data_IF_926539595437
#
_entry.id   IF_926539595437
#
_cell.length_a   1.000
_cell.length_b   1.000
_cell.length_c   1.000
_cell.angle_alpha   90.00
_cell.angle_beta   90.00
_cell.angle_gamma   90.00
#
_symmetry.space_group_name_H-M   'P 1'
#
loop_
_entity.id
_entity.type
_entity.pdbx_description
1 polymer ?
#
# COMPACT_ATOMS: atom_id res chain seq x y z
N UNK A 1 4.14 -5.86 10.29
CA UNK A 1 5.13 -5.21 9.37
C UNK A 1 5.61 -5.87 8.08
N UNK A 2 5.60 -4.14 7.36
CA UNK A 2 5.74 -5.07 6.00
C UNK A 2 7.31 -5.69 5.57
N UNK A 3 7.24 -6.71 5.43
CA UNK A 3 8.85 -7.63 4.84
C UNK A 3 8.78 -7.85 3.72
N UNK A 4 10.02 -8.64 2.80
CA UNK A 4 10.37 -8.38 1.67
C UNK A 4 9.24 -9.78 1.56
N UNK A 5 9.14 -10.54 2.06
CA UNK A 5 8.69 -12.23 1.35
C UNK A 5 6.72 -11.58 1.45
N UNK A 6 6.48 -10.52 2.08
CA UNK A 6 4.72 -10.42 1.60
C UNK A 6 4.75 -9.59 0.30
N UNK A 7 5.85 -8.76 -0.14
CA UNK A 7 6.06 -8.33 -1.85
C UNK A 7 6.02 -9.28 -2.38
N UNK A 8 7.04 -10.11 -2.68
CA UNK A 8 7.15 -11.30 -3.80
C UNK A 8 5.42 -12.07 -3.81
N UNK A 9 5.01 -12.64 -2.59
CA UNK A 9 3.53 -13.35 -2.64
C UNK A 9 2.08 -12.25 -3.60
N UNK A 10 2.63 -10.46 -3.03
CA UNK A 10 1.74 -9.90 -3.66
C UNK A 10 1.83 -9.77 -5.49
N UNK A 11 3.02 -9.94 -6.02
CA UNK A 11 3.47 -9.98 -7.17
C UNK A 11 2.97 -10.95 -8.13
N UNK A 12 2.65 -12.23 -7.42
CA UNK A 12 2.09 -13.57 -7.84
C UNK A 12 0.47 -13.34 -8.34
N UNK A 13 -0.13 -12.37 -7.87
CA UNK A 13 -1.60 -12.23 -7.41
C UNK A 13 -2.32 -11.40 -8.37
N UNK A 14 -1.90 -10.79 -9.23
CA UNK A 14 -2.82 -9.35 -10.01
C UNK A 14 -3.90 -10.66 -10.59
N UNK A 15 -5.55 -10.24 -9.94
CA UNK A 15 -6.73 -10.76 -10.06
C UNK A 15 -7.27 -9.32 -10.48
N UNK A 16 -7.00 -8.01 -10.21
CA UNK A 16 -7.64 -6.69 -10.68
C UNK A 16 -7.52 -5.71 -11.22
N UNK A 17 -7.20 -4.76 -12.16
CA UNK A 17 -7.13 -3.70 -12.53
C UNK A 17 -7.90 -2.47 -12.14
N UNK A 18 -7.99 -2.11 -10.38
CA UNK A 18 -9.04 -0.92 -10.43
C UNK A 18 -7.60 0.39 -10.37
N UNK A 19 -8.48 1.52 -11.15
CA UNK A 19 -7.42 2.87 -10.16
C UNK A 19 -8.24 3.83 -9.53
N UNK A 20 -7.09 4.18 -8.56
CA UNK A 20 -7.57 4.70 -7.95
C UNK A 20 -6.85 5.83 -7.69
N UNK A 21 -7.94 7.20 -7.81
CA UNK A 21 -6.74 8.71 -7.70
C UNK A 21 -6.91 9.19 -6.00
N UNK A 22 -5.98 9.20 -5.42
CA UNK A 22 -5.81 9.93 -4.06
C UNK A 22 -5.13 11.64 -4.30
N UNK A 23 -6.32 12.75 -3.48
CA UNK A 23 -5.86 13.23 -3.39
C UNK A 23 -5.51 13.60 -2.19
N UNK A 24 -4.16 13.98 -1.60
CA UNK A 24 -3.21 14.19 -0.70
C UNK A 24 -2.39 15.43 -0.45
N UNK A 25 -1.99 16.33 0.22
CA UNK A 25 -1.37 17.42 0.33
C UNK A 25 0.03 17.18 0.00
N UNK A 26 0.79 18.09 -1.10
CA UNK A 26 1.94 17.50 -1.06
C UNK A 26 3.41 17.51 -0.51
N UNK A 27 2.96 18.01 0.87
CA UNK A 27 3.84 17.94 1.94
C UNK A 27 4.22 15.96 2.37
N UNK A 28 2.98 15.25 2.67
CA UNK A 28 2.76 14.16 2.78
C UNK A 28 3.04 13.25 1.38
N UNK A 29 2.20 13.46 -0.08
CA UNK A 29 2.85 12.82 -1.06
C UNK A 29 5.00 12.91 -0.91
N UNK A 30 5.33 13.77 -0.77
CA UNK A 30 6.73 13.51 -0.12
C UNK A 30 7.39 12.57 0.57
N UNK A 31 6.70 12.58 1.82
CA UNK A 31 6.70 11.64 2.43
C UNK A 31 6.94 9.92 2.54
N UNK A 32 5.39 9.82 1.49
CA UNK A 32 5.12 8.79 0.78
C UNK A 32 6.40 8.32 0.20
N UNK A 33 6.69 8.99 -1.13
CA UNK A 33 7.60 8.95 -1.90
C UNK A 33 9.19 8.65 -1.36
N UNK A 34 9.45 9.35 -0.32
CA UNK A 34 10.73 9.01 0.41
C UNK A 34 11.02 7.64 0.91
N UNK A 35 9.72 6.86 1.48
CA UNK A 35 9.26 5.76 2.09
C UNK A 35 9.19 5.13 0.89
N UNK A 36 8.64 4.83 -0.34
CA UNK A 36 8.84 4.07 -0.75
C UNK A 36 10.29 3.77 -1.85
N UNK A 37 10.75 4.86 -1.85
CA UNK A 37 12.30 4.81 -2.71
C UNK A 37 12.90 3.99 -1.37
N UNK A 38 13.04 4.12 0.23
CA UNK A 38 13.47 3.72 0.77
C UNK A 38 13.50 2.36 0.86
N UNK A 39 12.40 1.67 0.39
CA UNK A 39 11.54 0.21 0.14
C UNK A 39 11.66 -0.34 -0.71
N UNK A 40 12.65 0.80 -2.25
CA UNK A 40 12.79 0.36 -3.58
C UNK A 40 11.25 -0.47 -4.19
N UNK A 41 10.23 0.23 -3.50
CA UNK A 41 9.18 0.08 -4.14
C UNK A 41 8.42 1.28 -5.11
N UNK A 42 7.54 1.50 -5.61
CA UNK A 42 6.51 2.32 -6.34
C UNK A 42 5.70 2.97 -5.16
N UNK A 43 5.80 4.15 -5.31
CA UNK A 43 4.35 5.00 -4.20
C UNK A 43 2.88 4.20 -4.10
N UNK A 44 2.50 3.81 -5.71
CA UNK A 44 1.60 3.15 -5.89
C UNK A 44 1.40 1.62 -4.98
N UNK A 45 2.55 0.94 -4.94
CA UNK A 45 2.55 -0.37 -4.20
C UNK A 45 2.85 0.16 -2.71
N UNK A 46 3.25 1.12 -1.88
CA UNK A 46 3.00 1.58 -0.78
C UNK A 46 2.30 2.00 -0.73
N UNK A 47 1.18 2.60 -0.91
CA UNK A 47 -0.38 3.02 -1.11
C UNK A 47 -1.08 1.78 -0.87
N UNK A 48 -0.82 0.64 -2.11
CA UNK A 48 -1.76 -0.72 -2.04
C UNK A 48 -1.44 -1.32 -0.61
N UNK A 49 -0.58 -1.70 -0.08
CA UNK A 49 0.07 -2.02 0.78
C UNK A 49 -0.80 -1.67 1.91
N UNK A 50 -0.92 -0.29 2.27
CA UNK A 50 -0.86 0.68 3.21
C UNK A 50 -2.56 0.26 3.29
N UNK A 51 -3.23 0.60 2.22
CA UNK A 51 -5.12 0.07 2.24
C UNK A 51 -4.88 -1.75 2.44
N UNK A 52 -4.41 -2.64 2.01
CA UNK A 52 -4.53 -3.54 2.42
C UNK A 52 -4.42 -4.52 3.81
N UNK A 53 -3.91 -3.64 4.66
CA UNK A 53 -3.05 -3.33 6.21
C UNK A 53 -4.48 -2.84 6.73
N UNK A 54 -4.86 -1.89 6.29
CA UNK A 54 -6.09 -0.93 7.06
C UNK A 54 -7.08 -1.83 6.77
N UNK A 55 -7.65 -2.62 5.57
CA UNK A 55 -8.77 -3.50 5.45
C UNK A 55 -9.07 -4.50 6.35
N UNK A 56 -7.39 -5.33 6.78
CA UNK A 56 -7.14 -6.33 7.49
C UNK A 56 -7.52 -6.02 8.91
N UNK A 57 -7.37 -4.78 9.22
CA UNK A 57 -7.36 -4.06 10.62
C UNK A 57 -8.60 -4.33 10.81
N UNK A 58 -9.51 -3.55 9.61
CA UNK A 58 -11.00 -3.50 9.96
C UNK A 58 -12.32 -4.88 10.10
N UNK A 59 -11.74 -5.45 9.38
CA UNK A 59 -12.24 -6.62 9.27
C UNK A 59 -11.78 -7.09 10.83
N UNK A 60 -10.63 -7.70 11.42
CA UNK A 60 -10.20 -8.00 12.76
C UNK A 60 -11.00 -7.45 13.89
N UNK A 61 -11.31 -5.61 14.07
CA UNK A 61 -12.15 -5.24 14.78
C UNK A 61 -14.04 -5.36 14.35
N UNK A 62 -14.09 -5.99 13.33
CA UNK A 62 -15.79 -6.72 12.78
C UNK A 62 -16.29 -5.23 12.47
N UNK A 63 -15.34 -3.95 11.53
CA UNK A 63 -15.85 -2.88 11.07
C UNK A 63 -16.51 -3.17 9.89
N UNK A 64 -15.99 -3.92 9.24
CA UNK A 64 -15.95 -4.54 7.54
C UNK A 64 -16.44 -6.01 7.89
#
# INVERSE_FOLDING_TARGET
MLSNQKIEEFKKNKRSNCQINFLIKKSDKGKLDSIADKKNIYTSELLRLLITEFINEQEKIGVI
#
